data_IF_013529562805
#
_entry.id   IF_013529562805
#
_cell.length_a   1.000
_cell.length_b   1.000
_cell.length_c   1.000
_cell.angle_alpha   90.00
_cell.angle_beta   90.00
_cell.angle_gamma   90.00
#
_symmetry.space_group_name_H-M   'P 1'
#
loop_
_entity.id
_entity.type
_entity.pdbx_description
1 polymer ?
#
# COMPACT_ATOMS: atom_id res chain seq x y z
N UNK A 1 -18.86 45.31 -27.45
CA UNK A 1 -16.83 45.48 -26.71
C UNK A 1 -17.50 44.76 -25.46
N UNK A 2 -18.23 45.39 -24.73
CA UNK A 2 -18.04 45.43 -23.45
C UNK A 2 -18.86 43.89 -22.80
N UNK A 3 -19.90 43.61 -23.35
CA UNK A 3 -20.37 42.09 -23.36
C UNK A 3 -20.15 41.09 -23.52
N UNK A 4 -19.22 41.36 -24.81
CA UNK A 4 -18.69 40.20 -25.34
C UNK A 4 -17.48 40.13 -24.69
N UNK A 5 -16.47 40.92 -23.37
CA UNK A 5 -15.86 40.85 -22.70
C UNK A 5 -16.40 40.44 -21.56
N UNK A 6 -17.72 40.44 -21.13
CA UNK A 6 -17.84 40.16 -19.87
C UNK A 6 -18.09 38.35 -19.99
N UNK A 7 -18.58 37.69 -21.01
CA UNK A 7 -18.75 37.07 -21.70
C UNK A 7 -17.57 36.10 -21.80
N UNK A 8 -16.08 36.21 -22.27
CA UNK A 8 -15.36 35.83 -22.21
C UNK A 8 -14.21 35.80 -20.67
N UNK A 9 -14.37 36.86 -19.96
CA UNK A 9 -14.16 36.84 -18.72
C UNK A 9 -14.87 35.31 -17.64
N UNK A 10 -16.02 35.40 -17.95
CA UNK A 10 -16.85 34.19 -17.17
C UNK A 10 -16.35 32.94 -18.18
N UNK A 11 -16.31 32.96 -19.47
CA UNK A 11 -16.00 31.54 -19.77
C UNK A 11 -14.59 31.13 -19.39
N UNK A 12 -13.88 31.78 -19.66
CA UNK A 12 -12.17 31.63 -18.53
C UNK A 12 -12.42 31.66 -16.91
N UNK A 13 -13.33 31.83 -16.45
CA UNK A 13 -13.73 31.94 -15.05
C UNK A 13 -13.97 30.36 -14.72
N UNK A 14 -15.26 29.81 -15.93
CA UNK A 14 -15.51 28.74 -15.66
C UNK A 14 -14.51 27.70 -15.62
N UNK A 15 -13.19 27.60 -16.91
CA UNK A 15 -12.56 26.58 -17.25
C UNK A 15 -11.41 27.01 -16.13
N UNK A 16 -11.02 27.86 -15.96
CA UNK A 16 -9.97 27.97 -14.42
C UNK A 16 -10.81 26.88 -13.23
N UNK A 17 -12.08 27.12 -13.06
CA UNK A 17 -12.87 26.17 -11.93
C UNK A 17 -12.80 24.74 -11.85
N UNK A 18 -12.52 24.17 -13.18
CA UNK A 18 -12.26 22.87 -14.20
C UNK A 18 -11.62 22.28 -14.13
N UNK A 19 -10.18 23.18 -14.03
CA UNK A 19 -8.76 22.90 -14.15
C UNK A 19 -8.29 21.83 -13.12
N UNK A 20 -8.94 21.87 -11.68
CA UNK A 20 -8.21 21.78 -10.71
C UNK A 20 -8.50 19.75 -9.98
N UNK A 21 -9.28 19.05 -10.72
CA UNK A 21 -9.13 17.92 -10.23
C UNK A 21 -8.02 17.09 -10.83
N UNK A 22 -7.32 16.94 -9.88
CA UNK A 22 -5.87 16.18 -9.90
C UNK A 22 -6.38 14.96 -9.17
N UNK A 23 -6.96 13.49 -10.05
CA UNK A 23 -6.81 12.47 -9.16
C UNK A 23 -5.83 11.97 -8.18
N UNK A 24 -6.18 12.50 -6.87
CA UNK A 24 -4.70 11.73 -5.83
C UNK A 24 -4.37 10.50 -6.58
N UNK A 25 -3.25 9.96 -6.33
CA UNK A 25 -2.56 8.62 -6.07
C UNK A 25 -3.00 8.13 -5.02
N UNK A 26 -3.34 7.01 -5.05
CA UNK A 26 -3.25 6.08 -3.53
C UNK A 26 -1.93 5.45 -3.68
N UNK A 27 -1.34 5.79 -2.33
CA UNK A 27 -0.35 5.10 -2.41
C UNK A 27 -0.53 4.26 -0.92
N UNK A 28 0.00 2.85 -1.86
CA UNK A 28 0.20 1.60 -0.94
C UNK A 28 1.68 1.10 0.13
N UNK A 29 1.68 1.43 0.90
CA UNK A 29 2.84 0.63 1.40
C UNK A 29 2.72 -1.07 1.59
N UNK A 30 4.29 -1.27 1.34
CA UNK A 30 4.55 -3.33 0.94
C UNK A 30 5.52 -3.34 2.04
N UNK A 31 5.31 -3.99 2.88
CA UNK A 31 6.32 -4.20 3.97
C UNK A 31 6.86 -5.77 3.49
N UNK A 32 8.21 -5.81 3.51
CA UNK A 32 8.99 -6.80 2.69
C UNK A 32 10.04 -7.31 3.43
N UNK A 33 10.90 -7.37 4.15
CA UNK A 33 12.03 -7.61 5.00
C UNK A 33 13.72 -7.18 4.84
N UNK A 34 14.38 -7.56 5.86
CA UNK A 34 15.59 -6.91 5.48
C UNK A 34 16.57 -7.28 4.62
N UNK A 35 17.40 -6.23 3.64
CA UNK A 35 17.98 -6.11 2.41
C UNK A 35 19.10 -7.50 1.89
N UNK A 36 19.15 -8.27 2.97
CA UNK A 36 19.84 -9.89 3.02
C UNK A 36 18.79 -10.79 2.67
N UNK A 37 17.78 -10.20 2.92
CA UNK A 37 16.31 -12.08 2.52
C UNK A 37 15.44 -12.35 1.65
N UNK A 38 14.98 -12.83 1.10
CA UNK A 38 14.22 -13.36 0.02
C UNK A 38 13.48 -11.79 0.07
N UNK A 39 12.47 -11.76 1.03
CA UNK A 39 11.37 -10.67 0.75
C UNK A 39 12.13 -9.20 0.30
N UNK A 40 13.13 -8.69 0.44
CA UNK A 40 13.16 -7.83 -0.03
C UNK A 40 13.19 -7.02 -1.51
N UNK A 41 13.66 -7.94 -2.18
CA UNK A 41 14.40 -7.94 -3.40
C UNK A 41 12.91 -8.56 -4.77
N UNK A 42 12.10 -9.37 -3.86
CA UNK A 42 10.85 -10.25 -4.38
C UNK A 42 9.68 -8.80 -4.43
N UNK A 43 9.94 -8.14 -3.20
CA UNK A 43 8.45 -7.55 -2.90
C UNK A 43 8.84 -5.95 -4.09
N UNK A 44 10.63 -5.42 -3.82
CA UNK A 44 10.48 -4.71 -4.87
C UNK A 44 9.87 -4.67 -6.52
N UNK A 45 10.52 -5.87 -6.98
CA UNK A 45 10.04 -6.53 -7.77
C UNK A 45 8.01 -6.25 -8.24
N UNK A 46 7.55 -6.98 -6.88
CA UNK A 46 6.32 -6.67 -6.92
C UNK A 46 5.74 -4.81 -6.72
N UNK A 47 6.13 -4.40 -6.27
CA UNK A 47 5.63 -2.93 -5.71
C UNK A 47 5.95 -2.51 -7.29
N UNK A 48 6.95 -2.86 -8.21
CA UNK A 48 7.31 -2.31 -9.20
C UNK A 48 6.12 -2.42 -10.09
N UNK A 49 6.10 -3.65 -10.26
CA UNK A 49 4.85 -4.69 -11.67
C UNK A 49 3.46 -3.59 -10.84
N UNK A 50 3.04 -3.89 -9.90
CA UNK A 50 1.70 -3.03 -9.33
C UNK A 50 1.55 -1.81 -9.66
N UNK A 51 2.15 -1.01 -9.44
CA UNK A 51 2.40 0.13 -9.84
C UNK A 51 2.15 0.26 -11.10
N UNK A 52 2.74 -0.66 -11.99
CA UNK A 52 2.74 -0.35 -13.31
C UNK A 52 1.40 -0.53 -13.77
N UNK A 53 0.89 -2.15 -13.18
CA UNK A 53 -0.23 -2.77 -13.58
C UNK A 53 -1.28 -1.74 -13.24
N UNK A 54 -1.62 -0.99 -12.00
CA UNK A 54 -2.38 -0.46 -11.48
C UNK A 54 -2.38 1.57 -12.02
N UNK A 55 -1.54 1.46 -12.80
CA UNK A 55 -1.16 3.28 -12.70
C UNK A 55 -2.74 3.67 -13.13
N UNK A 56 -3.82 2.69 -14.32
CA UNK A 56 -4.56 3.80 -14.69
C UNK A 56 -5.87 3.58 -13.72
N UNK A 57 -5.59 2.93 -12.52
CA UNK A 57 -6.50 3.44 -11.31
C UNK A 57 -5.92 4.26 -10.29
N UNK A 58 -4.44 4.95 -10.67
CA UNK A 58 -3.92 6.08 -10.06
C UNK A 58 -3.50 5.47 -8.64
N UNK A 59 -3.01 3.74 -8.37
CA UNK A 59 -2.38 3.43 -7.41
C UNK A 59 -0.46 3.74 -7.68
N UNK A 60 -0.54 3.82 -6.65
CA UNK A 60 1.15 3.17 -6.49
C UNK A 60 1.85 2.15 -5.46
N UNK A 61 2.41 1.71 -5.77
CA UNK A 61 2.78 0.63 -4.67
C UNK A 61 4.81 0.70 -4.00
N UNK A 62 4.73 1.17 -2.88
CA UNK A 62 6.51 1.20 -2.62
C UNK A 62 6.64 -0.12 -1.86
N UNK A 63 7.75 -0.44 -1.98
CA UNK A 63 8.20 -1.53 -0.95
C UNK A 63 8.87 -1.26 0.08
N UNK A 64 9.16 -1.34 1.16
CA UNK A 64 9.41 -0.90 2.86
C UNK A 64 10.14 -2.53 2.73
N UNK A 65 11.63 -1.50 2.79
CA UNK A 65 12.85 -2.56 3.95
C UNK A 65 12.25 -2.94 5.88
N UNK A 66 11.75 -4.09 6.21
CA UNK A 66 11.28 -4.20 7.40
C UNK A 66 12.21 -5.60 8.38
N UNK A 67 11.69 -5.98 9.84
CA UNK A 67 12.00 -7.10 10.30
C UNK A 67 11.23 -8.08 9.95
N UNK A 68 10.70 -8.04 8.54
CA UNK A 68 9.74 -9.16 8.17
C UNK A 68 8.97 -9.87 9.21
N UNK A 69 8.09 -11.00 9.20
CA UNK A 69 6.77 -11.47 9.08
C UNK A 69 5.87 -10.58 10.30
N UNK A 70 7.16 -10.91 12.07
CA UNK A 70 6.23 -10.21 13.24
C UNK A 70 6.28 -8.67 12.57
N UNK A 71 6.92 -7.90 12.33
CA UNK A 71 6.85 -6.50 12.29
C UNK A 71 5.80 -6.40 11.38
N UNK A 72 5.81 -7.10 9.85
CA UNK A 72 4.41 -6.54 9.12
C UNK A 72 3.58 -7.02 9.41
N UNK A 73 3.11 -7.90 10.63
CA UNK A 73 2.01 -8.47 11.18
C UNK A 73 1.60 -6.77 12.39
N UNK A 74 2.56 -6.57 12.53
CA UNK A 74 2.08 -5.55 13.62
C UNK A 74 1.55 -4.00 12.77
N UNK A 75 2.71 -3.90 11.59
CA UNK A 75 2.33 -2.72 10.96
C UNK A 75 0.83 -2.73 10.62
N UNK A 76 0.67 -3.63 9.44
CA UNK A 76 -0.84 -4.15 8.75
C UNK A 76 -1.60 -4.01 10.30
N UNK A 77 -1.21 -4.70 11.12
CA UNK A 77 -2.34 -4.95 12.31
C UNK A 77 -2.54 -2.88 12.94
N UNK A 78 -1.50 -2.52 12.84
CA UNK A 78 -1.67 -1.12 13.44
C UNK A 78 -2.53 -0.14 12.54
N UNK A 79 -2.07 -0.69 10.91
CA UNK A 79 -2.61 0.23 9.61
C UNK A 79 -1.46 1.17 9.60
N UNK A 80 -0.33 1.15 9.83
CA UNK A 80 0.91 1.67 9.76
C UNK A 80 1.53 1.25 7.87
N UNK A 81 1.21 0.32 7.65
CA UNK A 81 1.25 -0.41 6.19
C UNK A 81 -0.23 -0.96 5.17
N UNK A 82 -0.29 -1.05 4.37
CA UNK A 82 -1.15 -1.39 4.12
C UNK A 82 -1.41 -2.77 3.70
N UNK A 83 0.13 -3.46 2.79
CA UNK A 83 0.12 -4.93 3.13
C UNK A 83 1.74 -5.48 3.69
N UNK A 84 1.85 -6.40 4.03
CA UNK A 84 3.03 -6.91 4.28
C UNK A 84 3.45 -8.59 3.62
N UNK A 85 4.81 -8.59 3.92
CA UNK A 85 5.00 -10.34 3.43
C UNK A 85 4.95 -11.01 4.73
N UNK A 86 4.60 -12.38 4.85
CA UNK A 86 4.37 -12.97 6.39
C UNK A 86 4.72 -14.42 5.98
N UNK A 87 5.28 -15.14 6.64
CA UNK A 87 5.34 -16.85 7.01
C UNK A 87 3.99 -17.08 7.73
N UNK A 88 3.34 -17.66 6.90
CA UNK A 88 1.76 -18.24 7.44
C UNK A 88 1.68 -18.27 8.72
N UNK A 89 2.56 -19.52 9.41
CA UNK A 89 2.69 -19.60 10.50
C UNK A 89 2.59 -18.49 11.29
N UNK A 90 3.17 -17.47 11.04
CA UNK A 90 4.01 -16.29 11.53
C UNK A 90 2.48 -15.61 11.58
N UNK A 91 1.59 -14.97 10.89
CA UNK A 91 1.11 -14.51 10.90
C UNK A 91 -0.56 -15.41 11.36
N UNK A 92 -0.71 -16.40 10.89
CA UNK A 92 -1.77 -16.99 11.61
C UNK A 92 -1.85 -16.54 13.18
N UNK A 93 -0.52 -16.93 13.97
CA UNK A 93 -0.32 -16.94 15.44
C UNK A 93 -0.39 -15.42 16.21
N UNK A 94 -0.21 -14.14 14.83
CA UNK A 94 -0.56 -13.08 15.45
C UNK A 94 -1.90 -12.84 14.81
N UNK A 95 -2.78 -13.37 14.03
CA UNK A 95 -4.10 -12.76 13.96
C UNK A 95 -5.10 -13.51 15.22
N UNK A 96 -4.23 -14.90 15.97
CA UNK A 96 -4.63 -15.33 16.85
C UNK A 96 -4.36 -14.79 18.24
N UNK A 97 -3.22 -14.01 18.06
CA UNK A 97 -2.85 -13.20 19.41
C UNK A 97 -2.05 -14.31 20.40
N UNK A 98 -1.67 -15.27 19.78
CA UNK A 98 -0.79 -16.84 20.31
C UNK A 98 0.59 -16.89 21.11
N UNK A 99 0.91 -15.83 20.60
CA UNK A 99 2.64 -15.76 20.27
C UNK A 99 3.06 -14.49 20.91
N UNK A 100 4.29 -14.21 21.45
CA UNK A 100 4.88 -12.79 21.74
C UNK A 100 5.46 -12.24 20.85
N UNK A 101 4.85 -11.11 20.13
CA UNK A 101 4.36 -9.97 21.04
C UNK A 101 3.27 -10.03 20.77
N UNK A 102 2.72 -10.57 20.40
CA UNK A 102 0.64 -10.43 20.16
C UNK A 102 0.18 -11.06 20.92
N UNK A 103 0.61 -11.91 21.97
CA UNK A 103 -0.15 -12.42 23.47
C UNK A 103 -1.28 -11.84 23.90
N UNK A 104 -2.32 -12.30 23.24
CA UNK A 104 -3.38 -11.66 24.29
C UNK A 104 -3.91 -10.54 23.16
N UNK A 105 -3.31 -10.28 22.18
CA UNK A 105 -3.40 -9.25 21.73
C UNK A 105 -3.30 -9.07 20.13
N UNK A 106 -3.94 -9.90 19.31
CA UNK A 106 -4.82 -10.17 18.28
C UNK A 106 -4.47 -9.61 17.33
N UNK A 107 -3.97 -9.53 16.40
CA UNK A 107 -3.90 -8.62 14.94
C UNK A 107 -4.94 -8.57 13.84
N UNK A 108 -5.32 -7.53 13.62
CA UNK A 108 -6.46 -7.67 12.83
C UNK A 108 -6.28 -7.74 11.52
N UNK A 109 -5.79 -8.81 10.96
CA UNK A 109 -4.57 -9.19 9.50
C UNK A 109 -5.71 -10.16 8.66
N UNK A 110 -5.80 -9.91 7.90
CA UNK A 110 -6.07 -10.91 6.41
C UNK A 110 -5.15 -10.94 5.72
N UNK A 111 -5.11 -12.49 5.27
CA UNK A 111 -4.64 -13.20 4.43
C UNK A 111 -5.02 -12.92 2.71
N UNK A 112 -4.17 -12.73 1.77
CA UNK A 112 -4.15 -12.44 0.46
C UNK A 112 -4.43 -13.20 -0.37
N UNK A 113 -3.30 -14.06 -0.58
CA UNK A 113 -2.89 -14.96 -1.20
C UNK A 113 -1.40 -15.59 -0.42
N UNK A 114 -0.83 -16.85 -0.95
CA UNK A 114 0.25 -17.61 -1.08
C UNK A 114 1.37 -17.66 -2.16
N UNK A 115 2.08 -16.77 -1.47
CA UNK A 115 3.27 -16.29 -2.60
C UNK A 115 4.11 -17.36 -3.51
N UNK A 116 4.80 -18.64 -2.57
CA UNK A 116 5.60 -19.66 -2.79
C UNK A 116 5.47 -20.55 -1.62
N UNK A 117 6.16 -21.75 -1.41
CA UNK A 117 6.42 -22.89 -0.68
C UNK A 117 7.24 -22.50 0.09
N UNK A 118 7.41 -22.13 1.07
CA UNK A 118 8.85 -21.82 1.73
C UNK A 118 8.67 -22.89 3.08
N UNK A 119 10.26 -23.18 3.39
CA UNK A 119 10.77 -23.71 4.67
C UNK A 119 10.22 -23.13 6.03
N UNK A 120 9.28 -23.80 6.69
CA UNK A 120 8.70 -23.07 7.89
C UNK A 120 10.21 -23.16 9.23
#
# INVERSE_FOLDING_TARGET
MKKSLSIILMVSLLVFLFSGISVAATHITFGTGSPGGTYYPLGGAMADLWTKLLKAEGIEVTAESTAASVENSRLVGSGEIQIGMAMSSVSFKAYKGEVDPFKGTPQPILGLFSMYPAPQ
#
